data_IF_834096249351
#
_entry.id   IF_834096249351
#
_cell.length_a   1.000
_cell.length_b   1.000
_cell.length_c   1.000
_cell.angle_alpha   90.00
_cell.angle_beta   90.00
_cell.angle_gamma   90.00
#
_symmetry.space_group_name_H-M   'P 1'
#
loop_
_entity.id
_entity.type
_entity.pdbx_description
1 polymer ?
#
# COMPACT_ATOMS: atom_id res chain seq x y z
N UNK A 1 6.97 -0.81 -3.63
CA UNK A 1 8.01 -0.70 -3.10
C UNK A 1 8.93 -0.72 -4.10
N UNK A 2 10.28 -0.58 -4.14
CA UNK A 2 10.79 0.78 -3.06
C UNK A 2 10.39 1.95 -3.14
N UNK A 3 9.54 2.63 -1.64
CA UNK A 3 9.14 3.84 -1.35
C UNK A 3 9.79 4.45 -0.74
N UNK A 4 10.91 5.14 -1.58
CA UNK A 4 11.75 5.69 -0.71
C UNK A 4 11.49 7.55 -0.85
N UNK A 5 11.21 8.14 -1.83
CA UNK A 5 10.48 9.22 -1.90
C UNK A 5 9.59 10.04 -2.46
N UNK A 6 9.22 11.23 -2.43
CA UNK A 6 7.55 11.51 -2.30
C UNK A 6 7.25 11.79 -3.51
N UNK A 7 8.43 11.13 -4.60
CA UNK A 7 8.09 11.59 -6.34
C UNK A 7 7.56 10.14 -6.85
N UNK A 8 7.58 9.15 -5.66
CA UNK A 8 6.44 8.08 -6.15
C UNK A 8 5.17 7.94 -6.31
N UNK A 9 4.68 9.10 -5.21
CA UNK A 9 3.08 9.53 -4.91
C UNK A 9 3.10 10.11 -6.69
N UNK A 10 3.50 11.04 -6.88
CA UNK A 10 3.45 12.03 -8.38
C UNK A 10 3.48 11.21 -9.41
N UNK A 11 4.52 9.88 -9.49
CA UNK A 11 4.64 9.30 -10.51
C UNK A 11 3.34 8.22 -10.90
N UNK A 12 3.18 7.73 -9.29
CA UNK A 12 2.24 6.64 -9.14
C UNK A 12 0.70 6.86 -9.45
N UNK A 13 0.48 8.05 -9.41
CA UNK A 13 -0.68 8.79 -9.12
C UNK A 13 -1.50 8.45 -11.20
N UNK A 14 -0.43 9.05 -11.67
CA UNK A 14 -1.10 9.10 -13.41
C UNK A 14 -1.31 7.82 -14.00
N UNK A 15 -0.52 6.95 -13.20
CA UNK A 15 -0.44 5.04 -13.38
C UNK A 15 -1.38 4.56 -13.50
N UNK A 16 -1.96 5.09 -11.63
CA UNK A 16 -3.61 4.52 -11.04
C UNK A 16 -4.52 4.91 -12.01
N UNK A 17 -4.52 6.22 -12.35
CA UNK A 17 -5.28 6.88 -13.62
C UNK A 17 -5.71 6.35 -14.95
N UNK A 18 -4.38 5.85 -15.06
CA UNK A 18 -4.06 5.45 -16.83
C UNK A 18 -4.67 4.05 -16.74
N UNK A 19 -4.51 3.32 -15.88
CA UNK A 19 -5.23 1.86 -15.56
C UNK A 19 -6.41 1.87 -15.03
N UNK A 20 -7.13 2.73 -15.29
CA UNK A 20 -8.77 2.77 -14.53
C UNK A 20 -9.31 2.38 -13.20
N UNK A 21 -7.89 1.98 -12.19
CA UNK A 21 -8.03 1.20 -10.89
C UNK A 21 -8.68 2.83 -10.02
N UNK A 22 -9.43 2.78 -9.44
CA UNK A 22 -10.12 3.62 -8.27
C UNK A 22 -9.13 2.87 -6.80
N UNK A 23 -7.90 3.18 -6.89
CA UNK A 23 -7.10 3.04 -6.09
C UNK A 23 -7.32 3.84 -4.54
N UNK A 24 -7.52 3.10 -3.32
CA UNK A 24 -7.92 3.79 -2.52
C UNK A 24 -6.86 3.95 -1.39
N UNK A 25 -6.26 4.91 -0.65
CA UNK A 25 -5.11 5.59 -0.23
C UNK A 25 -5.48 5.59 1.70
N UNK A 26 -5.07 4.79 2.40
CA UNK A 26 -5.02 5.39 3.63
C UNK A 26 -5.08 6.32 4.27
N UNK A 27 -5.50 7.47 5.14
CA UNK A 27 -5.42 8.26 5.24
C UNK A 27 -5.91 8.65 6.90
N UNK A 28 -5.12 9.45 7.80
CA UNK A 28 -5.98 9.74 9.36
C UNK A 28 -7.25 10.31 9.28
N UNK A 29 -8.06 9.98 9.85
CA UNK A 29 -9.59 10.35 10.25
C UNK A 29 -9.31 12.04 9.88
N UNK A 30 -8.48 12.26 10.91
CA UNK A 30 -8.38 13.55 11.79
C UNK A 30 -8.20 14.61 9.99
N UNK A 31 -7.57 13.74 9.74
CA UNK A 31 -7.42 15.06 7.95
C UNK A 31 -8.84 14.96 7.21
N UNK A 32 -9.88 14.36 7.48
CA UNK A 32 -11.19 14.23 6.94
C UNK A 32 -12.06 15.33 7.59
N UNK A 33 -11.52 16.61 7.65
CA UNK A 33 -12.49 18.35 7.64
C UNK A 33 -13.38 18.68 6.63
N UNK A 34 -13.98 18.80 7.18
CA UNK A 34 -15.07 20.02 5.81
C UNK A 34 -14.11 21.08 5.66
N UNK A 35 -13.78 21.62 4.19
CA UNK A 35 -14.74 20.96 2.98
C UNK A 35 -13.58 20.00 2.70
N UNK A 36 -12.77 19.71 3.19
CA UNK A 36 -11.60 18.94 2.16
C UNK A 36 -12.40 17.11 2.18
N UNK A 37 -12.97 16.62 2.94
CA UNK A 37 -13.55 15.96 3.02
C UNK A 37 -13.97 14.82 1.83
N UNK A 38 -14.84 15.84 1.42
CA UNK A 38 -15.42 15.13 0.00
C UNK A 38 -14.21 15.13 -1.04
N UNK A 39 -13.03 15.98 -1.18
CA UNK A 39 -12.38 15.91 -2.10
C UNK A 39 -11.19 15.12 -2.07
N UNK A 40 -11.03 14.64 -0.51
CA UNK A 40 -10.47 12.77 -0.03
C UNK A 40 -11.02 11.86 -0.72
N UNK A 41 -12.37 11.74 -0.35
CA UNK A 41 -13.20 10.84 -0.54
C UNK A 41 -13.16 10.53 -1.85
N UNK A 42 -13.82 11.61 -2.90
CA UNK A 42 -13.77 11.65 -4.21
C UNK A 42 -12.33 10.80 -4.81
N UNK A 43 -10.91 11.33 -4.58
CA UNK A 43 -9.90 10.98 -4.71
C UNK A 43 -9.22 9.62 -4.59
N UNK A 44 -10.21 9.18 -3.48
CA UNK A 44 -9.97 7.54 -3.10
C UNK A 44 -9.34 7.45 -1.91
N UNK A 45 -9.24 8.05 -0.92
CA UNK A 45 -8.93 8.02 0.20
C UNK A 45 -9.80 7.60 1.42
N UNK A 46 -9.32 6.08 2.43
CA UNK A 46 -10.15 6.23 3.32
C UNK A 46 -9.81 6.32 4.83
N UNK A 47 -10.51 6.74 5.32
CA UNK A 47 -10.66 7.47 6.61
C UNK A 47 -10.17 6.50 7.81
N UNK A 48 -8.85 6.45 8.23
CA UNK A 48 -8.55 5.12 9.38
C UNK A 48 -8.49 5.79 10.60
N UNK A 49 -9.44 5.14 11.51
CA UNK A 49 -9.32 5.45 13.15
C UNK A 49 -8.17 4.56 13.49
N UNK A 50 -6.91 4.89 14.24
CA UNK A 50 -6.09 4.61 14.35
C UNK A 50 -6.21 3.88 15.94
N UNK A 51 -7.48 4.30 16.67
CA UNK A 51 -7.83 4.24 18.03
C UNK A 51 -9.37 3.36 18.30
N UNK A 52 -9.77 3.13 16.87
CA UNK A 52 -10.77 2.25 16.36
C UNK A 52 -10.37 0.64 17.61
N UNK A 53 -11.63 -0.17 18.53
CA UNK A 53 -11.55 -1.05 18.92
C UNK A 53 -11.39 -2.10 18.05
N UNK A 54 -11.19 -2.18 16.99
CA UNK A 54 -10.45 -3.43 15.81
C UNK A 54 -9.20 -2.91 15.40
N UNK A 55 -8.63 -1.93 15.61
CA UNK A 55 -7.63 -1.39 15.40
C UNK A 55 -7.72 -0.56 13.50
N UNK A 56 -6.40 -0.75 13.04
CA UNK A 56 -6.48 -0.13 11.21
C UNK A 56 -6.97 -0.96 10.85
N UNK A 57 -6.64 -2.49 10.96
CA UNK A 57 -6.50 -3.91 10.21
C UNK A 57 -8.12 -4.29 10.61
N UNK A 58 -8.80 -3.99 11.30
CA UNK A 58 -10.19 -4.57 11.30
C UNK A 58 -10.56 -3.45 10.91
N UNK A 59 -10.92 -2.22 10.84
CA UNK A 59 -11.63 -1.40 10.23
C UNK A 59 -11.48 -1.07 8.04
N UNK A 60 -10.13 -1.81 8.06
CA UNK A 60 -9.94 -1.83 6.64
C UNK A 60 -10.42 -3.35 6.16
N UNK A 61 -10.73 -3.92 6.79
CA UNK A 61 -11.60 -5.47 6.65
C UNK A 61 -12.21 -4.92 6.58
N UNK A 62 -13.36 -4.66 7.62
CA UNK A 62 -14.29 -4.25 6.89
C UNK A 62 -14.96 -3.42 6.01
N UNK A 63 -13.79 -2.40 5.30
CA UNK A 63 -14.22 -2.16 3.90
C UNK A 63 -14.09 -2.25 3.36
N UNK A 64 -13.46 -3.79 3.11
CA UNK A 64 -13.19 -4.45 1.92
C UNK A 64 -14.25 -5.46 1.68
N UNK A 65 -15.21 -5.81 2.79
CA UNK A 65 -16.49 -6.50 2.98
C UNK A 65 -17.92 -5.55 2.40
N UNK A 66 -17.98 -4.54 2.93
CA UNK A 66 -18.75 -3.36 2.25
C UNK A 66 -18.88 -2.79 0.74
N UNK A 67 -17.89 -3.50 0.28
CA UNK A 67 -17.44 -2.77 -1.06
C UNK A 67 -16.91 -4.18 -2.51
N UNK A 68 -17.86 -3.97 -2.97
CA UNK A 68 -17.88 -4.83 -4.35
C UNK A 68 -16.35 -4.97 -4.88
N UNK A 69 -15.64 -3.80 -5.12
CA UNK A 69 -14.29 -4.08 -5.85
C UNK A 69 -13.54 -2.69 -4.67
N UNK A 70 -12.44 -3.12 -4.01
CA UNK A 70 -11.47 -1.73 -3.78
C UNK A 70 -10.22 -2.64 -3.91
N UNK A 71 -9.55 -1.72 -4.62
CA UNK A 71 -7.85 -1.71 -4.51
C UNK A 71 -7.04 -0.78 -3.35
N UNK A 72 -6.86 -1.67 -2.14
CA UNK A 72 -5.70 -0.60 -1.31
C UNK A 72 -4.28 -0.98 -1.64
N UNK A 73 -4.20 0.72 -1.67
CA UNK A 73 -2.38 0.82 -1.88
C UNK A 73 -1.83 1.02 -0.47
N UNK A 74 -0.94 0.24 -0.41
CA UNK A 74 0.23 0.30 1.15
C UNK A 74 1.51 0.15 0.74
N UNK A 75 2.47 1.38 1.45
CA UNK A 75 3.99 1.01 1.19
C UNK A 75 4.07 0.32 2.69
N UNK A 76 4.81 -1.04 2.30
CA UNK A 76 5.07 -2.06 3.76
C UNK A 76 6.06 -0.93 4.65
N UNK A 77 7.06 -0.34 3.79
CA UNK A 77 8.37 -0.07 4.85
C UNK A 77 7.73 1.18 6.01
N UNK A 78 6.34 2.04 5.55
CA UNK A 78 5.69 2.69 6.49
C UNK A 78 6.58 4.09 6.62
N UNK A 79 7.44 4.02 6.06
CA UNK A 79 8.48 5.45 6.02
C UNK A 79 9.25 5.90 4.65
N UNK A 80 9.89 6.69 4.25
CA UNK A 80 10.43 7.23 3.14
C UNK A 80 12.30 7.19 3.97
N UNK A 81 12.45 7.16 5.06
CA UNK A 81 13.70 7.02 5.13
C UNK A 81 14.12 5.16 5.29
N UNK A 82 15.19 4.59 5.04
CA UNK A 82 15.89 3.22 5.21
C UNK A 82 14.73 2.97 6.48
N UNK A 83 14.16 1.64 6.31
CA UNK A 83 13.39 0.69 7.38
C UNK A 83 14.34 -0.41 7.64
N UNK A 84 14.16 0.07 9.24
CA UNK A 84 15.23 -1.29 9.46
C UNK A 84 13.72 -2.92 9.73
N UNK A 85 12.35 -2.42 9.34
CA UNK A 85 11.46 -3.40 9.46
C UNK A 85 10.37 -2.69 8.96
N UNK A 86 9.81 -3.74 7.99
CA UNK A 86 8.82 -3.78 7.21
C UNK A 86 7.62 -3.61 8.12
N UNK A 87 6.47 -3.02 7.82
CA UNK A 87 5.31 -3.26 9.13
C UNK A 87 4.41 -4.40 7.95
N UNK A 88 4.16 -5.36 8.77
CA UNK A 88 3.37 -6.96 8.73
C UNK A 88 1.37 -6.23 8.62
N UNK A 89 1.12 -5.33 9.04
CA UNK A 89 -0.25 -5.29 9.00
C UNK A 89 -1.21 -5.36 7.56
N UNK A 90 -0.37 -4.97 6.30
CA UNK A 90 -1.38 -5.66 5.03
C UNK A 90 -0.98 -6.84 4.84
N UNK A 91 -0.34 -8.09 5.51
CA UNK A 91 -0.61 -9.13 5.41
C UNK A 91 -2.18 -9.58 6.35
N UNK A 92 -1.90 -9.09 7.59
CA UNK A 92 -3.14 -8.92 8.40
C UNK A 92 -4.83 -8.65 7.52
N UNK A 93 -4.51 -7.46 6.92
CA UNK A 93 -5.39 -7.18 6.19
C UNK A 93 -6.04 -8.26 5.08
N UNK A 94 -4.60 -8.87 4.05
CA UNK A 94 -4.99 -9.59 3.46
C UNK A 94 -5.67 -10.80 3.69
N UNK A 95 -5.41 -11.52 4.72
CA UNK A 95 -5.92 -12.59 5.65
C UNK A 95 -7.15 -12.53 6.10
N UNK A 96 -7.54 -11.24 6.90
CA UNK A 96 -8.68 -10.86 7.47
C UNK A 96 -9.83 -10.80 6.54
N UNK A 97 -9.44 -9.81 4.95
CA UNK A 97 -10.39 -9.62 4.21
C UNK A 97 -10.42 -10.84 3.10
N UNK A 98 -9.31 -11.81 3.28
CA UNK A 98 -9.34 -13.00 2.01
C UNK A 98 -9.20 -12.73 0.57
N UNK A 99 -8.22 -11.33 0.23
CA UNK A 99 -8.26 -11.24 -0.77
C UNK A 99 -6.79 -11.08 -0.97
N UNK A 100 -5.78 -11.27 -2.97
CA UNK A 100 -4.61 -11.38 -2.86
C UNK A 100 -3.76 -10.10 -2.66
N UNK A 101 -2.80 -10.23 -2.71
CA UNK A 101 -1.67 -8.83 -2.67
C UNK A 101 -0.85 -8.95 -3.48
N UNK A 102 -1.23 -7.74 -4.86
CA UNK A 102 0.03 -7.20 -5.68
C UNK A 102 1.33 -6.45 -5.14
N UNK A 103 1.92 -7.16 -5.88
CA UNK A 103 3.16 -6.49 -5.32
C UNK A 103 3.76 -5.52 -7.16
N UNK A 104 3.47 -4.44 -6.16
CA UNK A 104 3.97 -3.28 -7.42
C UNK A 104 5.11 -2.79 -7.17
N UNK A 105 6.10 -2.92 -8.15
CA UNK A 105 7.84 -2.44 -8.73
C UNK A 105 7.73 -1.20 -8.98
N UNK A 106 8.76 -0.35 -8.28
CA UNK A 106 9.73 1.07 -8.76
C UNK A 106 10.97 0.49 -9.34
N UNK A 107 11.37 0.69 -10.48
CA UNK A 107 12.73 0.72 -10.75
C UNK A 107 12.97 1.91 -11.99
N UNK A 108 13.87 2.74 -10.95
CA UNK A 108 13.99 4.54 -11.49
C UNK A 108 15.42 3.85 -12.24
N UNK A 109 16.04 3.16 -12.28
CA UNK A 109 17.05 2.47 -13.16
C UNK A 109 16.62 2.70 -14.90
N UNK A 110 15.36 1.77 -14.74
CA UNK A 110 15.07 1.33 -16.03
C UNK A 110 13.64 2.30 -16.20
N UNK A 111 13.38 3.29 -15.71
CA UNK A 111 12.22 4.27 -15.42
C UNK A 111 11.09 3.09 -15.56
N UNK A 112 10.71 2.41 -15.14
CA UNK A 112 9.71 1.00 -15.14
C UNK A 112 8.73 1.40 -13.79
N UNK A 113 7.92 0.80 -13.96
CA UNK A 113 6.32 0.40 -13.02
C UNK A 113 6.11 -1.17 -13.06
N UNK A 114 6.29 -1.90 -12.22
CA UNK A 114 5.94 -3.66 -12.51
C UNK A 114 4.66 -4.06 -11.57
N UNK A 115 3.99 -4.55 -12.51
CA UNK A 115 2.61 -5.25 -11.48
C UNK A 115 2.60 -6.51 -11.65
N UNK A 116 2.42 -6.73 -10.39
CA UNK A 116 2.54 -8.61 -10.38
C UNK A 116 4.30 -8.57 -9.61
N UNK A 117 4.26 -9.99 -8.99
CA UNK A 117 3.26 -11.19 -9.31
C UNK A 117 2.14 -11.05 -7.84
N UNK A 118 1.07 -11.41 -8.22
CA UNK A 118 -0.09 -11.65 -7.36
C UNK A 118 0.31 -13.21 -6.56
N UNK A 119 0.19 -12.60 -5.21
CA UNK A 119 0.16 -13.71 -4.03
C UNK A 119 -1.10 -13.80 -2.94
N UNK A 120 -1.23 -14.96 -2.14
CA UNK A 120 -1.66 -15.20 -1.28
C UNK A 120 -1.19 -15.16 -0.11
N UNK A 121 -1.59 -14.64 1.23
CA UNK A 121 -0.99 -14.74 2.33
C UNK A 121 -1.21 -16.57 2.98
N UNK A 122 0.14 -17.23 3.00
CA UNK A 122 0.68 -18.76 3.19
C UNK A 122 -0.25 -19.13 4.47
N UNK A 123 -0.46 -17.97 5.27
CA UNK A 123 -0.29 -18.57 6.67
C UNK A 123 0.60 -18.26 7.67
N UNK A 124 2.00 -18.47 6.75
CA UNK A 124 3.21 -17.98 7.82
C UNK A 124 3.98 -17.09 7.37
N UNK A 125 3.39 -15.76 7.96
CA UNK A 125 4.17 -14.32 7.82
C UNK A 125 5.22 -13.95 7.49
N UNK A 126 5.60 -15.04 8.00
CA UNK A 126 7.72 -14.36 8.06
C UNK A 126 8.17 -15.27 6.98
N UNK A 127 7.53 -16.22 6.59
CA UNK A 127 8.08 -16.64 4.81
C UNK A 127 7.51 -15.74 3.88
N UNK A 128 5.96 -15.46 4.45
CA UNK A 128 5.39 -14.16 3.14
C UNK A 128 6.32 -12.64 3.03
N UNK A 129 7.02 -12.71 3.72
CA UNK A 129 7.75 -11.30 4.18
C UNK A 129 8.89 -11.26 3.38
N UNK A 130 9.89 -12.37 3.65
CA UNK A 130 10.73 -12.85 3.41
C UNK A 130 10.73 -12.90 1.23
N UNK A 131 9.65 -13.52 0.66
CA UNK A 131 9.66 -13.65 -0.27
C UNK A 131 9.03 -12.37 -0.96
N UNK A 132 8.17 -11.64 -0.29
CA UNK A 132 8.01 -10.39 -0.46
C UNK A 132 8.98 -9.43 -0.67
N UNK A 133 10.12 -9.61 0.55
CA UNK A 133 11.55 -8.96 0.52
C UNK A 133 12.29 -9.37 -0.48
N UNK A 134 12.33 -10.38 -0.97
CA UNK A 134 13.16 -11.01 -1.79
C UNK A 134 12.80 -10.64 -3.09
N UNK A 135 11.71 -10.40 -3.42
CA UNK A 135 11.08 -10.05 -4.94
C UNK A 135 11.39 -8.52 -5.21
N UNK A 136 11.14 -7.48 -4.04
CA UNK A 136 11.37 -6.37 -4.16
C UNK A 136 12.76 -5.80 -4.20
N UNK A 137 13.87 -6.77 -3.77
CA UNK A 137 15.19 -6.74 -3.32
C UNK A 137 16.18 -6.19 -5.33
N UNK A 138 15.28 -6.62 -6.48
CA UNK A 138 15.23 -6.34 -8.19
C UNK A 138 15.36 -5.47 -8.24
N UNK A 139 14.86 -4.40 -7.41
CA UNK A 139 14.25 -3.02 -7.98
C UNK A 139 14.75 -1.93 -7.04
N UNK A 140 15.37 -1.05 -7.96
CA UNK A 140 15.93 0.23 -7.43
C UNK A 140 14.92 1.52 -6.95
N UNK A 141 15.16 1.88 -5.98
CA UNK A 141 14.40 2.94 -5.83
C UNK A 141 14.86 4.52 -5.95
N UNK A 142 14.60 5.73 -5.99
CA UNK A 142 15.02 6.91 -6.76
C UNK A 142 16.31 7.49 -5.48
N UNK A 143 16.13 6.63 -4.64
CA UNK A 143 16.98 6.77 -3.44
C UNK A 143 17.73 5.66 -3.00
N UNK A 144 18.29 5.00 -3.22
CA UNK A 144 19.16 3.62 -3.49
C UNK A 144 19.44 3.33 -1.99
N UNK A 145 20.16 4.84 -1.14
CA UNK A 145 20.68 4.97 0.20
C UNK A 145 19.59 4.55 1.02
N UNK A 146 18.15 4.90 0.60
CA UNK A 146 17.01 4.55 1.81
C UNK A 146 16.30 3.13 1.04
N UNK A 147 16.76 2.62 -0.11
CA UNK A 147 16.12 1.11 -0.19
C UNK A 147 16.26 0.23 0.93
N UNK A 148 15.93 -0.95 0.81
CA UNK A 148 16.61 -2.21 1.62
C UNK A 148 16.45 -3.57 0.83
#
# INVERSE_FOLDING_TARGET
APHPSSWDFFVGLPVIFAMDVKASIMMKKEAFIWPLSALWAWIGFIPVDRKAPRGVVGSIVNEFSEREQLWLAIAPEGTRAKAEKWKTGFLSIAEGANVPIMLLSWDYPTKTIQFGPMMTTSGNREQDMLDIQAHFRQFEGRRPENTN
#
